data_IF_015704091059
#
_entry.id   IF_015704091059
#
_cell.length_a   1.000
_cell.length_b   1.000
_cell.length_c   1.000
_cell.angle_alpha   90.00
_cell.angle_beta   90.00
_cell.angle_gamma   90.00
#
_symmetry.space_group_name_H-M   'P 1'
#
loop_
_entity.id
_entity.type
_entity.pdbx_description
1 polymer ?
#
# COMPACT_ATOMS: atom_id res chain seq x y z
N UNK A 1 -13.29 6.91 7.00
CA UNK A 1 -12.21 6.85 7.27
C UNK A 1 -11.05 7.37 5.98
N UNK A 2 -10.22 7.53 5.71
CA UNK A 2 -9.81 7.49 4.40
C UNK A 2 -8.40 6.96 4.53
N UNK A 3 -7.95 5.88 3.04
CA UNK A 3 -6.98 5.50 2.85
C UNK A 3 -6.33 5.91 1.87
N UNK A 4 -5.31 6.44 2.35
CA UNK A 4 -4.38 7.29 1.15
C UNK A 4 -2.74 6.09 1.33
N UNK A 5 -3.32 5.99 -0.21
CA UNK A 5 -1.56 4.95 -0.72
C UNK A 5 -0.61 5.38 -1.51
N UNK A 6 0.38 5.30 -1.67
CA UNK A 6 2.02 5.54 -2.62
C UNK A 6 1.86 4.66 -3.33
N UNK A 7 1.64 4.56 -4.78
CA UNK A 7 1.80 3.67 -5.71
C UNK A 7 3.54 3.88 -6.60
N UNK A 8 3.80 3.03 -6.51
CA UNK A 8 5.00 2.57 -7.18
C UNK A 8 6.16 2.80 -6.55
N UNK A 9 6.02 3.23 -5.76
CA UNK A 9 7.50 3.70 -4.40
C UNK A 9 8.34 2.79 -4.54
N UNK A 10 8.66 2.07 -5.00
CA UNK A 10 9.91 1.03 -4.83
C UNK A 10 10.46 0.64 -6.31
N UNK A 11 11.58 1.08 -6.43
CA UNK A 11 12.01 1.04 -7.82
C UNK A 11 12.31 -0.12 -8.56
N UNK A 12 12.41 -1.47 -7.63
CA UNK A 12 12.67 -3.05 -7.73
C UNK A 12 11.53 -3.76 -8.26
N UNK A 13 10.08 -3.09 -7.32
CA UNK A 13 9.03 -3.86 -8.51
C UNK A 13 8.35 -2.68 -9.36
N UNK A 14 8.68 -1.81 -9.28
CA UNK A 14 8.40 -1.02 -10.60
C UNK A 14 8.69 -1.87 -11.99
N UNK A 15 10.72 -2.17 -11.65
CA UNK A 15 11.32 -2.84 -12.72
C UNK A 15 10.07 -4.71 -12.86
N UNK A 16 9.97 -4.73 -11.87
CA UNK A 16 9.16 -5.86 -11.82
C UNK A 16 8.37 -6.20 -13.05
N UNK A 17 7.06 -4.80 -12.61
CA UNK A 17 6.18 -4.81 -13.37
C UNK A 17 6.32 -4.16 -15.16
N UNK A 18 7.82 -4.19 -15.00
CA UNK A 18 7.98 -3.50 -16.57
C UNK A 18 8.10 -2.22 -16.80
N UNK A 19 8.14 -1.21 -15.83
CA UNK A 19 8.31 0.39 -14.96
C UNK A 19 9.54 0.89 -15.09
N UNK A 20 9.86 1.27 -16.86
CA UNK A 20 11.26 1.87 -16.76
C UNK A 20 11.16 3.38 -16.63
N UNK A 21 10.66 3.96 -16.15
CA UNK A 21 10.30 5.68 -16.01
C UNK A 21 10.42 5.51 -14.37
N UNK A 22 11.14 6.05 -13.70
CA UNK A 22 11.08 6.83 -12.39
C UNK A 22 10.35 8.19 -12.06
N UNK A 23 9.54 7.88 -11.14
CA UNK A 23 8.47 8.81 -11.23
C UNK A 23 9.16 10.00 -10.20
N UNK A 24 9.02 11.70 -10.66
CA UNK A 24 9.68 12.76 -10.17
C UNK A 24 8.81 12.92 -9.04
N UNK A 25 7.57 12.73 -8.85
CA UNK A 25 6.47 12.58 -7.66
C UNK A 25 5.40 11.52 -7.45
N UNK A 26 5.16 11.11 -6.38
CA UNK A 26 4.98 10.10 -5.47
C UNK A 26 3.46 10.16 -6.76
N UNK A 27 2.87 8.81 -6.65
CA UNK A 27 1.67 8.20 -7.35
C UNK A 27 0.55 8.40 -6.51
N UNK A 28 -0.51 8.98 -6.35
CA UNK A 28 -0.70 8.86 -5.25
C UNK A 28 -2.78 8.81 -5.23
N UNK A 29 -3.07 7.22 -4.66
CA UNK A 29 -4.78 7.32 -5.15
C UNK A 29 -4.83 6.97 -3.49
N UNK A 30 -6.36 6.38 -3.63
CA UNK A 30 -7.10 6.74 -2.29
C UNK A 30 -8.37 4.85 -2.46
N UNK A 31 -8.52 4.52 -1.45
CA UNK A 31 -9.03 3.50 -1.28
C UNK A 31 -10.57 4.27 -0.25
N UNK A 32 -11.83 3.92 -0.50
CA UNK A 32 -12.85 4.18 0.46
C UNK A 32 -12.62 3.06 1.69
N UNK A 33 -13.47 3.98 2.81
CA UNK A 33 -13.69 3.16 3.97
C UNK A 33 -13.94 1.35 3.49
N UNK A 34 -15.23 1.48 2.37
CA UNK A 34 -15.41 0.14 2.43
C UNK A 34 -14.52 -1.03 1.88
N UNK A 35 -13.26 -0.89 1.74
CA UNK A 35 -12.66 -1.60 0.83
C UNK A 35 -11.72 -2.11 1.97
N UNK A 36 -11.94 -1.54 2.99
CA UNK A 36 -11.52 -2.37 4.88
C UNK A 36 -11.65 -3.69 4.57
N UNK A 37 -10.85 -5.13 4.67
CA UNK A 37 -11.23 -6.14 4.45
C UNK A 37 -11.13 -6.16 6.51
N UNK A 38 -12.33 -6.08 6.98
CA UNK A 38 -12.36 -6.34 8.96
C UNK A 38 -12.63 -7.74 9.35
N UNK A 39 -12.14 -7.69 10.22
CA UNK A 39 -12.11 -8.62 11.45
C UNK A 39 -11.14 -9.52 11.02
N UNK A 40 -10.39 -10.06 10.05
CA UNK A 40 -9.37 -11.20 9.45
C UNK A 40 -10.66 -12.16 8.53
N UNK A 41 -11.79 -11.47 8.20
CA UNK A 41 -12.96 -12.56 7.06
C UNK A 41 -11.75 -12.64 5.69
N UNK A 42 -12.28 -13.91 5.15
CA UNK A 42 -11.38 -14.12 3.77
C UNK A 42 -11.95 -13.14 2.98
N UNK A 43 -11.27 -12.80 2.21
CA UNK A 43 -11.19 -12.29 0.86
C UNK A 43 -11.71 -13.05 -0.61
N UNK A 44 -12.77 -12.72 -1.06
CA UNK A 44 -12.98 -12.94 -1.73
C UNK A 44 -12.56 -12.50 -3.53
N UNK A 45 -12.07 -12.71 -4.25
CA UNK A 45 -11.89 -12.75 -5.33
C UNK A 45 -12.81 -12.61 -6.16
N UNK A 46 -13.11 -10.69 -7.07
CA UNK A 46 -13.96 -10.46 -6.99
C UNK A 46 -14.47 -11.15 -9.16
N UNK A 47 -15.77 -11.04 -9.10
CA UNK A 47 -15.76 -11.89 -10.99
C UNK A 47 -15.80 -10.92 -11.50
N UNK A 48 -15.29 -9.97 -11.15
CA UNK A 48 -14.97 -8.15 -12.05
C UNK A 48 -13.88 -8.50 -13.15
N UNK A 49 -12.88 -8.97 -12.17
CA UNK A 49 -11.23 -9.58 -12.58
C UNK A 49 -11.28 -11.07 -12.88
N UNK A 50 -10.01 -10.66 -13.81
CA UNK A 50 -9.68 -12.44 -14.60
C UNK A 50 -8.44 -12.32 -13.59
N UNK A 51 -7.25 -11.14 -13.29
CA UNK A 51 -6.20 -11.01 -12.34
C UNK A 51 -6.27 -10.31 -11.54
N UNK A 52 -6.23 -10.88 -9.78
CA UNK A 52 -5.75 -9.86 -8.56
C UNK A 52 -4.61 -10.17 -8.04
N UNK A 53 -3.63 -9.33 -8.12
CA UNK A 53 -2.09 -9.24 -7.27
C UNK A 53 -3.12 -9.20 -5.85
N UNK A 54 -1.92 -9.36 -5.10
CA UNK A 54 -1.70 -8.95 -3.98
C UNK A 54 -0.33 -8.45 -3.87
N UNK A 55 -0.48 -7.00 -2.88
CA UNK A 55 0.72 -5.97 -2.71
C UNK A 55 0.99 -6.25 -1.15
N UNK A 56 2.30 -6.08 -0.93
CA UNK A 56 2.34 -5.86 0.77
C UNK A 56 3.03 -4.76 1.11
N UNK A 57 2.07 -3.72 1.68
CA UNK A 57 2.85 -2.30 2.44
C UNK A 57 2.51 -2.69 3.60
N UNK A 58 4.09 -1.48 3.77
CA UNK A 58 3.89 -0.87 5.15
C UNK A 58 2.46 0.10 4.90
N UNK A 59 1.94 0.05 6.21
CA UNK A 59 0.75 0.97 6.65
C UNK A 59 0.98 2.01 7.97
N UNK A 60 0.61 3.57 7.50
CA UNK A 60 1.46 3.95 8.98
C UNK A 60 -0.24 4.89 9.40
N UNK A 61 -0.63 4.98 10.57
CA UNK A 61 -2.10 5.41 10.83
C UNK A 61 -1.29 6.58 11.63
N UNK A 62 -2.44 7.97 10.68
CA UNK A 62 -2.28 8.99 10.67
C UNK A 62 -2.85 9.54 12.23
N UNK A 63 -2.56 10.36 13.23
CA UNK A 63 -3.07 10.10 14.40
C UNK A 63 -3.93 11.57 14.87
N UNK A 64 -3.14 12.70 14.06
CA UNK A 64 -3.24 14.16 14.29
C UNK A 64 -3.97 14.93 13.04
N UNK A 65 -4.65 15.59 12.73
CA UNK A 65 -5.17 16.82 11.76
C UNK A 65 -4.13 17.76 11.21
N UNK A 66 -3.43 17.79 10.34
CA UNK A 66 -2.90 18.61 9.81
C UNK A 66 -3.01 19.32 8.31
N UNK A 67 -2.44 20.15 7.99
CA UNK A 67 -2.09 20.94 7.10
C UNK A 67 -0.59 21.53 6.51
N UNK A 68 -0.02 21.20 4.97
CA UNK A 68 1.19 22.03 4.96
C UNK A 68 2.44 21.54 6.46
N UNK A 69 2.54 20.79 6.65
CA UNK A 69 3.35 20.08 7.21
C UNK A 69 4.35 20.13 6.84
N UNK A 70 5.60 20.42 7.41
CA UNK A 70 7.36 20.72 7.12
C UNK A 70 7.37 18.78 7.39
N UNK A 71 8.29 18.41 6.18
CA UNK A 71 8.68 17.28 6.39
C UNK A 71 9.42 17.01 8.15
N UNK A 72 9.96 17.42 8.18
CA UNK A 72 10.70 17.06 9.51
C UNK A 72 9.25 17.30 10.62
N UNK A 73 8.85 17.73 10.76
CA UNK A 73 7.24 17.14 11.60
C UNK A 73 6.32 16.50 11.14
N UNK A 74 6.92 15.74 10.02
CA UNK A 74 5.90 14.29 10.05
C UNK A 74 5.51 13.49 10.96
N UNK A 75 7.01 12.84 11.76
CA UNK A 75 6.84 11.96 12.59
C UNK A 75 5.84 12.59 14.05
N UNK A 76 5.42 13.60 13.77
CA UNK A 76 4.23 14.06 14.95
C UNK A 76 2.84 13.70 14.43
N UNK A 77 2.30 12.98 13.79
CA UNK A 77 1.21 13.42 12.72
C UNK A 77 0.85 11.36 12.88
N UNK A 78 2.30 10.86 12.93
CA UNK A 78 1.49 9.02 13.16
C UNK A 78 1.66 8.31 14.66
N UNK A 79 1.24 7.54 14.88
CA UNK A 79 1.15 7.35 15.90
C UNK A 79 1.47 5.30 16.29
N UNK A 80 1.21 5.00 15.63
CA UNK A 80 1.50 3.45 15.00
C UNK A 80 1.78 2.86 13.46
N UNK A 81 1.87 1.68 12.91
CA UNK A 81 2.22 1.23 11.71
C UNK A 81 1.66 -0.44 12.48
N UNK A 82 1.92 -0.78 10.57
CA UNK A 82 1.52 -2.10 10.68
C UNK A 82 1.50 -2.75 9.21
N UNK A 83 1.28 -4.03 8.39
CA UNK A 83 1.85 -4.10 7.62
C UNK A 83 0.43 -4.40 7.33
N UNK A 84 0.20 -4.50 5.36
CA UNK A 84 -1.35 -4.67 4.88
C UNK A 84 -0.99 -5.36 3.61
N UNK A 85 -2.15 -5.30 3.06
CA UNK A 85 -2.28 -5.97 1.47
C UNK A 85 -3.45 -5.20 0.67
N UNK A 86 -2.46 -4.60 -0.41
CA UNK A 86 -3.47 -3.91 -1.30
C UNK A 86 -3.43 -4.35 -2.53
N UNK A 87 -5.09 -5.17 -2.40
CA UNK A 87 -5.76 -6.29 -3.44
C UNK A 87 -5.61 -5.80 -4.70
N UNK A 88 -5.42 -5.59 -5.70
CA UNK A 88 -5.30 -5.01 -6.92
C UNK A 88 -6.10 -5.84 -7.97
N UNK A 89 -6.70 -5.40 -8.82
CA UNK A 89 -7.19 -5.72 -9.94
C UNK A 89 -6.09 -5.39 -11.19
N UNK A 90 -5.88 -6.45 -11.56
CA UNK A 90 -3.83 -5.95 -12.40
C UNK A 90 -4.58 -5.49 -13.72
N UNK A 91 -5.34 -6.52 -14.05
CA UNK A 91 -5.76 -6.37 -15.48
C UNK A 91 -6.56 -5.03 -16.19
N UNK A 92 -7.65 -4.64 -15.16
CA UNK A 92 -8.09 -3.27 -14.74
C UNK A 92 -6.73 -2.47 -14.97
N UNK A 93 -6.13 -2.76 -13.82
CA UNK A 93 -4.61 -1.48 -13.76
C UNK A 93 -4.26 -0.94 -15.23
N UNK A 94 -3.81 -2.35 -16.30
CA UNK A 94 -3.28 -1.87 -16.75
C UNK A 94 -4.11 -1.04 -17.73
N UNK A 95 -5.27 -1.54 -17.80
CA UNK A 95 -6.57 -0.38 -18.79
C UNK A 95 -6.47 0.55 -18.84
N UNK A 96 -6.35 0.67 -17.08
CA UNK A 96 -6.91 2.24 -17.07
C UNK A 96 -5.90 3.30 -17.32
N UNK A 97 -4.27 2.90 -17.07
CA UNK A 97 -3.25 3.27 -17.07
C UNK A 97 -2.62 3.80 -18.54
N UNK A 98 -3.17 2.64 -19.41
CA UNK A 98 -2.54 2.80 -20.79
C UNK A 98 -4.11 4.13 -21.21
N UNK A 99 -5.51 3.77 -20.86
CA UNK A 99 -6.34 5.08 -21.34
C UNK A 99 -6.05 6.43 -20.26
N UNK A 100 -5.23 6.33 -19.64
CA UNK A 100 -5.31 7.46 -18.50
C UNK A 100 -5.84 7.92 -17.61
N UNK A 101 -7.04 6.36 -17.26
CA UNK A 101 -8.16 6.73 -16.39
C UNK A 101 -7.65 6.28 -14.80
N UNK A 102 -8.40 6.99 -13.98
CA UNK A 102 -8.57 6.75 -12.63
C UNK A 102 -8.55 5.14 -11.70
N UNK A 103 -7.92 5.33 -10.92
CA UNK A 103 -7.58 3.56 -10.34
C UNK A 103 -8.56 3.25 -9.51
N UNK A 104 -9.34 3.86 -8.96
CA UNK A 104 -10.34 3.42 -8.13
C UNK A 104 -11.41 2.43 -8.49
N UNK A 105 -11.41 1.87 -9.05
CA UNK A 105 -12.10 0.39 -10.11
C UNK A 105 -11.37 -0.77 -9.53
N UNK A 106 -9.72 -0.28 -9.99
CA UNK A 106 -9.26 -1.44 -9.92
C UNK A 106 -8.03 -1.41 -8.19
N UNK A 107 -8.45 -0.62 -7.39
CA UNK A 107 -7.90 -0.32 -6.44
C UNK A 107 -8.98 -0.06 -4.86
N UNK A 108 -10.19 0.35 -5.21
CA UNK A 108 -10.69 0.93 -4.42
C UNK A 108 -12.15 -0.02 -4.38
N UNK A 109 -12.21 -1.11 -4.76
CA UNK A 109 -13.04 -2.21 -4.58
C UNK A 109 -13.32 -3.08 -3.42
N UNK A 110 -14.56 -3.20 -3.26
CA UNK A 110 -14.87 -3.39 -1.15
C UNK A 110 -13.84 -4.87 -1.42
N UNK A 111 -13.25 -4.52 0.01
CA UNK A 111 -12.52 -5.56 0.54
C UNK A 111 -10.70 -5.72 0.13
N UNK A 112 -10.57 -4.90 -0.74
CA UNK A 112 -9.44 -4.53 -1.42
C UNK A 112 -8.50 -3.63 -0.18
N UNK A 113 -7.96 -4.14 0.88
CA UNK A 113 -7.74 -3.29 1.34
C UNK A 113 -7.50 -4.28 3.03
N UNK A 114 -6.46 -5.13 3.16
CA UNK A 114 -6.48 -5.87 4.22
C UNK A 114 -5.49 -5.26 5.37
N UNK A 115 -6.07 -4.76 6.49
CA UNK A 115 -4.92 -3.94 7.72
C UNK A 115 -4.56 -5.02 8.75
N UNK A 116 -3.51 -5.19 9.25
CA UNK A 116 -3.48 -5.87 10.18
C UNK A 116 -3.04 -4.96 11.75
N UNK A 117 -2.42 -6.07 12.47
CA UNK A 117 -2.69 -4.88 14.24
C UNK A 117 -1.87 -4.11 13.85
N UNK A 118 -2.18 -2.61 14.40
CA UNK A 118 -1.19 -1.68 14.57
C UNK A 118 -0.70 -1.98 15.75
N UNK A 119 1.00 -1.64 15.93
CA UNK A 119 2.11 -1.96 17.12
C UNK A 119 2.48 0.02 16.96
N UNK A 120 3.06 0.53 18.08
CA UNK A 120 4.13 1.47 18.16
C UNK A 120 4.92 1.34 17.45
N UNK A 121 5.46 2.98 16.11
CA UNK A 121 7.22 2.64 16.05
C UNK A 121 7.79 2.20 16.82
N UNK A 122 7.92 2.47 17.90
CA UNK A 122 8.73 1.48 18.87
C UNK A 122 9.14 -0.01 19.11
N UNK A 123 8.19 -0.49 19.25
CA UNK A 123 7.72 -2.17 18.94
C UNK A 123 8.13 -2.32 17.12
N UNK A 124 8.10 -1.47 16.54
CA UNK A 124 8.45 -1.93 15.01
C UNK A 124 10.09 -1.49 14.97
N UNK A 125 10.89 -1.04 15.87
CA UNK A 125 12.36 -1.24 15.92
C UNK A 125 12.45 0.37 16.11
N UNK A 126 11.52 1.38 15.69
CA UNK A 126 12.00 2.57 16.25
C UNK A 126 12.42 3.57 14.81
N UNK A 127 13.20 3.00 13.75
CA UNK A 127 13.32 3.37 12.70
C UNK A 127 12.05 2.89 11.56
N UNK A 128 11.44 3.76 11.28
CA UNK A 128 10.69 3.14 9.94
C UNK A 128 11.24 3.51 9.15
N UNK A 129 12.23 3.65 8.43
CA UNK A 129 12.93 3.70 7.31
C UNK A 129 13.65 2.81 7.11
N UNK A 130 13.53 1.99 8.22
CA UNK A 130 14.65 0.31 7.86
C UNK A 130 14.07 -0.64 8.02
N UNK A 131 12.38 -1.00 8.10
CA UNK A 131 11.99 -1.62 8.22
C UNK A 131 12.03 -3.16 7.13
N UNK A 132 12.24 -4.15 7.38
CA UNK A 132 12.09 -5.33 6.83
C UNK A 132 10.63 -5.73 6.47
N UNK A 133 9.81 -6.34 5.77
CA UNK A 133 8.54 -6.51 5.81
C UNK A 133 8.71 -8.01 4.80
N UNK A 134 7.56 -8.87 4.76
CA UNK A 134 7.06 -9.95 3.55
C UNK A 134 6.15 -10.94 4.11
N UNK A 135 5.36 -11.51 2.71
CA UNK A 135 4.19 -11.84 2.98
C UNK A 135 4.68 -13.38 2.57
N UNK A 136 4.25 -14.28 3.76
CA UNK A 136 4.31 -15.81 3.25
C UNK A 136 2.70 -16.14 2.95
N UNK A 137 2.35 -17.06 1.93
CA UNK A 137 1.01 -18.12 1.38
C UNK A 137 1.66 -19.39 1.57
N UNK A 138 0.83 -20.18 2.19
CA UNK A 138 1.17 -21.63 2.75
C UNK A 138 2.16 -21.90 3.06
N UNK A 139 3.14 -20.98 3.84
CA UNK A 139 4.29 -21.13 4.45
C UNK A 139 5.40 -20.62 3.29
N UNK A 140 5.52 -20.70 2.47
CA UNK A 140 6.46 -19.85 1.15
C UNK A 140 6.27 -18.43 1.12
N UNK A 141 7.42 -17.68 1.05
CA UNK A 141 7.75 -16.68 1.17
C UNK A 141 7.49 -16.45 -0.60
N UNK A 142 6.62 -15.33 -0.85
CA UNK A 142 6.03 -14.45 -1.72
C UNK A 142 6.29 -13.29 -2.22
N UNK A 143 6.56 -12.18 -1.25
CA UNK A 143 7.15 -11.27 -1.31
C UNK A 143 7.94 -10.59 -0.63
N UNK A 144 9.04 -10.12 -0.34
CA UNK A 144 9.88 -9.15 0.86
C UNK A 144 9.98 -7.61 -0.38
N UNK A 145 9.83 -6.73 1.01
CA UNK A 145 10.62 -5.44 0.58
C UNK A 145 11.60 -5.25 1.88
N UNK A 146 12.01 -3.73 2.07
CA UNK A 146 12.56 -3.19 3.10
C UNK A 146 12.30 -1.68 2.86
N UNK A 147 11.65 -0.45 3.45
CA UNK A 147 11.28 0.59 3.70
C UNK A 147 12.67 1.48 3.40
N UNK A 148 13.49 1.34 2.97
CA UNK A 148 14.85 1.76 2.82
C UNK A 148 14.96 1.68 1.39
N UNK A 149 14.35 1.25 0.62
CA UNK A 149 13.66 0.97 -1.11
C UNK A 149 13.20 2.12 -1.51
N UNK A 150 12.73 2.37 -0.26
CA UNK A 150 11.25 3.41 -0.89
C UNK A 150 11.97 4.94 -1.84
N UNK A 151 11.35 5.32 -2.47
CA UNK A 151 11.96 6.49 -3.83
C UNK A 151 11.41 7.81 -2.85
N UNK A 152 10.12 7.81 -2.39
CA UNK A 152 9.63 8.96 -1.64
C UNK A 152 9.77 8.59 -0.14
N UNK A 153 10.01 9.40 0.56
CA UNK A 153 10.17 8.53 2.18
C UNK A 153 9.36 9.64 3.20
#
# INVERSE_FOLDING_TARGET
MKIIAVGMNYARHNKELGHTQINQEPVIFMKPDSAILKDGKPFFVPDFSNEVHYETEVVVRICRLGKNIAPRFAHRYYDAVTVGIDFTARDLQRKFREAGNPWELCKGFDNSAAIGTFISPEQAGGDLQKLDFHLDIDGKEVQRGNTADMLFR
#
